data_IF_830822245958
#
_entry.id   IF_830822245958
#
_cell.length_a   1.000
_cell.length_b   1.000
_cell.length_c   1.000
_cell.angle_alpha   90.00
_cell.angle_beta   90.00
_cell.angle_gamma   90.00
#
_symmetry.space_group_name_H-M   'P 1'
#
loop_
_entity.id
_entity.type
_entity.pdbx_description
1 polymer ?
#
# COMPACT_ATOMS: atom_id res chain seq x y z
N UNK A 1 12.06 -8.28 -11.45
CA UNK A 1 10.94 -7.55 -10.78
C UNK A 1 10.39 -7.11 -11.91
N UNK A 2 8.72 -8.09 -11.45
CA UNK A 2 7.80 -7.30 -12.27
C UNK A 2 6.93 -6.43 -11.62
N UNK A 3 5.95 -5.52 -12.07
CA UNK A 3 5.07 -4.70 -11.05
C UNK A 3 3.80 -4.86 -11.69
N UNK A 4 2.95 -5.37 -10.75
CA UNK A 4 1.42 -5.56 -10.75
C UNK A 4 0.80 -4.03 -10.55
N UNK A 5 0.01 -3.81 -10.95
CA UNK A 5 -1.00 -2.50 -10.64
C UNK A 5 -2.48 -2.45 -11.00
N UNK A 6 -2.59 -1.67 -9.60
CA UNK A 6 -4.60 -1.87 -9.71
C UNK A 6 -5.54 -1.15 -10.85
N UNK A 7 -6.45 -1.76 -10.50
CA UNK A 7 -7.56 -0.56 -11.26
C UNK A 7 -7.53 0.98 -10.65
N UNK A 8 -7.18 1.25 -10.11
CA UNK A 8 -7.29 2.65 -9.39
C UNK A 8 -6.60 3.26 -9.71
N UNK A 9 -4.49 2.44 -9.56
CA UNK A 9 -3.80 3.23 -9.68
C UNK A 9 -3.90 3.19 -11.41
N UNK A 10 -4.31 2.50 -12.42
CA UNK A 10 -3.95 2.23 -13.82
C UNK A 10 -5.02 3.41 -14.72
N UNK A 11 -5.82 3.76 -13.53
CA UNK A 11 -7.00 4.52 -14.02
C UNK A 11 -7.09 6.34 -13.76
N UNK A 12 -6.24 6.72 -12.73
CA UNK A 12 -5.52 7.75 -12.11
C UNK A 12 -6.30 8.45 -11.56
N UNK A 13 -7.62 7.56 -11.35
CA UNK A 13 -8.76 8.27 -11.05
C UNK A 13 -8.77 8.16 -8.68
N UNK A 14 -7.92 8.98 -8.40
CA UNK A 14 -8.28 9.50 -7.25
C UNK A 14 -9.55 10.28 -7.10
N UNK A 15 -10.68 9.79 -6.24
CA UNK A 15 -12.26 10.75 -6.22
C UNK A 15 -11.53 10.97 -4.63
N UNK A 16 -10.79 12.33 -4.58
CA UNK A 16 -11.06 13.29 -3.27
C UNK A 16 -12.28 14.25 -2.87
N UNK A 17 -12.26 14.06 -2.19
CA UNK A 17 -14.11 14.55 -1.03
C UNK A 17 -13.24 15.31 -0.37
N UNK A 18 -13.60 16.76 -0.29
CA UNK A 18 -14.21 18.11 0.70
C UNK A 18 -13.42 18.30 1.93
N UNK A 19 -12.57 19.64 1.92
CA UNK A 19 -12.34 20.15 2.88
C UNK A 19 -12.13 19.84 4.31
N UNK A 20 -11.12 19.46 5.16
CA UNK A 20 -10.65 19.42 5.77
C UNK A 20 -11.11 17.85 7.05
N UNK A 21 -11.86 17.19 6.32
CA UNK A 21 -12.12 15.48 6.62
C UNK A 21 -11.38 14.67 6.33
N UNK A 22 -11.27 13.36 7.16
CA UNK A 22 -10.42 12.51 6.67
C UNK A 22 -11.50 11.59 5.13
N UNK A 23 -10.63 11.07 4.23
CA UNK A 23 -11.45 10.03 3.48
C UNK A 23 -10.57 8.80 3.06
N UNK A 24 -11.04 7.84 2.67
CA UNK A 24 -10.37 6.74 1.57
C UNK A 24 -10.44 6.87 0.75
N UNK A 25 -9.28 5.77 0.08
CA UNK A 25 -8.83 5.62 -1.14
C UNK A 25 -8.81 4.11 -1.23
N UNK A 26 -9.13 3.31 -1.68
CA UNK A 26 -9.58 1.83 -1.95
C UNK A 26 -9.26 1.71 -3.22
N UNK A 27 -7.95 0.57 -3.65
CA UNK A 27 -7.64 0.15 -4.67
C UNK A 27 -7.76 -1.44 -3.89
N UNK A 28 -7.72 -2.16 -5.58
CA UNK A 28 -7.79 -3.79 -5.56
C UNK A 28 -7.01 -4.37 -6.31
N UNK A 29 -6.58 -5.74 -6.20
CA UNK A 29 -5.97 -6.06 -7.43
C UNK A 29 -6.11 -7.84 -7.36
N UNK A 30 -6.31 -8.53 -8.78
CA UNK A 30 -6.72 -9.58 -8.80
C UNK A 30 -5.23 -10.45 -8.77
N UNK A 31 -4.68 -11.12 -8.19
CA UNK A 31 -2.82 -11.59 -8.46
C UNK A 31 -3.68 -12.76 -9.13
N UNK A 32 -3.42 -13.03 -10.06
CA UNK A 32 -3.62 -14.55 -10.74
C UNK A 32 -1.96 -15.03 -11.46
N UNK A 33 -0.96 -14.86 -10.98
CA UNK A 33 0.74 -15.19 -11.05
C UNK A 33 1.15 -15.13 -9.63
N UNK A 34 1.52 -16.17 -9.54
CA UNK A 34 2.86 -16.54 -8.52
C UNK A 34 3.79 -15.07 -8.27
N UNK A 35 4.32 -13.99 -6.90
CA UNK A 35 4.85 -13.01 -7.16
C UNK A 35 6.30 -13.88 -6.64
N UNK A 36 6.71 -13.14 -7.12
CA UNK A 36 8.60 -13.14 -7.06
C UNK A 36 9.40 -12.31 -5.91
N UNK A 37 10.48 -12.60 -4.93
CA UNK A 37 10.90 -11.93 -3.98
C UNK A 37 11.16 -10.76 -5.15
N UNK A 38 10.91 -9.69 -4.61
CA UNK A 38 10.91 -8.24 -5.19
C UNK A 38 10.31 -7.80 -5.72
N UNK A 39 8.80 -8.43 -6.29
CA UNK A 39 8.08 -7.97 -7.36
C UNK A 39 6.90 -6.98 -6.70
N UNK A 40 6.59 -6.23 -7.22
CA UNK A 40 5.64 -4.80 -6.48
C UNK A 40 4.59 -5.11 -7.12
N UNK A 41 3.59 -4.51 -6.25
CA UNK A 41 2.24 -4.75 -6.32
C UNK A 41 1.98 -3.12 -6.22
N UNK A 42 0.96 -2.14 -6.98
CA UNK A 42 0.63 -1.03 -6.99
C UNK A 42 -0.48 -1.11 -6.84
N UNK A 43 -1.22 -0.57 -5.27
CA UNK A 43 -2.08 -0.58 -4.78
C UNK A 43 -3.28 0.28 -4.94
N UNK A 44 -2.46 1.70 -4.53
CA UNK A 44 -3.46 2.96 -4.13
C UNK A 44 -2.44 4.22 -4.69
N UNK A 45 -3.02 5.30 -5.15
CA UNK A 45 -2.60 6.21 -5.81
C UNK A 45 -2.82 7.53 -4.00
N UNK A 46 -2.09 7.91 -3.43
CA UNK A 46 -2.21 9.48 -2.41
C UNK A 46 -2.00 10.46 -3.51
N UNK A 47 -2.92 10.91 -3.70
CA UNK A 47 -3.34 12.81 -4.21
C UNK A 47 -1.57 13.46 -3.49
N UNK A 48 -1.54 14.43 -4.14
CA UNK A 48 -0.53 15.42 -3.70
C UNK A 48 -1.22 16.20 -2.62
N UNK A 49 -0.19 16.52 -1.43
CA UNK A 49 -0.88 17.56 -0.04
C UNK A 49 -2.08 17.08 0.95
N UNK A 50 -1.76 15.38 0.71
CA UNK A 50 -2.30 14.59 1.68
C UNK A 50 -1.17 13.77 2.34
N UNK A 51 -1.83 13.65 3.43
CA UNK A 51 -1.41 12.92 4.85
C UNK A 51 -1.64 11.27 5.03
N UNK A 52 -1.09 10.38 4.66
CA UNK A 52 -1.48 9.02 4.84
C UNK A 52 -1.46 8.91 6.95
N UNK A 53 -3.13 8.44 7.10
CA UNK A 53 -3.63 8.22 8.28
C UNK A 53 -2.95 6.79 9.00
N UNK A 54 -3.34 6.18 8.25
CA UNK A 54 -3.45 4.25 8.23
C UNK A 54 -3.79 3.54 7.00
N UNK A 55 -2.60 2.63 6.78
CA UNK A 55 -3.24 1.82 5.46
C UNK A 55 -3.25 0.37 6.00
N UNK A 56 -4.36 -0.15 5.59
CA UNK A 56 -5.32 -1.36 5.93
C UNK A 56 -5.51 -2.32 4.64
N UNK A 57 -4.39 -3.39 4.40
CA UNK A 57 -4.05 -4.15 3.12
C UNK A 57 -5.21 -5.80 3.77
N UNK A 58 -5.84 -5.74 2.86
CA UNK A 58 -6.61 -7.37 3.07
C UNK A 58 -6.41 -7.93 2.14
N UNK A 59 -6.05 -9.21 2.27
CA UNK A 59 -5.47 -10.64 1.48
C UNK A 59 -6.17 -11.72 1.88
N UNK A 60 -6.30 -12.51 0.95
CA UNK A 60 -7.19 -14.12 1.26
C UNK A 60 -5.50 -14.45 1.64
N UNK A 61 -5.71 -15.69 1.64
CA UNK A 61 -4.70 -16.73 1.65
C UNK A 61 -4.36 -17.11 -0.19
N UNK A 62 -3.08 -16.34 -0.12
CA UNK A 62 -2.57 -16.64 -0.93
C UNK A 62 -0.95 -17.82 -1.15
N UNK A 63 -0.72 -18.50 -0.23
CA UNK A 63 -0.08 -19.62 0.01
C UNK A 63 -0.82 -20.59 1.19
N UNK A 64 -0.98 -21.51 -0.16
CA UNK A 64 -1.32 -22.55 0.38
C UNK A 64 -0.51 -23.81 1.03
N UNK A 65 1.24 -23.74 0.42
CA UNK A 65 1.39 -24.82 0.76
C UNK A 65 1.28 -25.29 2.24
N UNK A 66 2.16 -26.12 3.01
CA UNK A 66 2.04 -26.86 4.27
C UNK A 66 3.24 -26.28 5.21
N UNK A 67 4.12 -25.89 4.43
CA UNK A 67 4.66 -24.14 5.48
C UNK A 67 4.98 -23.75 4.60
N UNK A 68 3.78 -22.42 4.95
CA UNK A 68 3.77 -21.11 4.34
C UNK A 68 4.60 -20.45 4.48
N UNK A 69 5.35 -19.72 3.48
CA UNK A 69 6.77 -18.84 3.64
C UNK A 69 6.49 -17.25 2.98
N UNK A 70 4.90 -17.47 2.07
CA UNK A 70 4.59 -15.62 1.91
C UNK A 70 4.76 -14.57 2.67
N UNK A 71 5.89 -13.51 2.31
CA UNK A 71 6.00 -12.51 3.36
C UNK A 71 5.20 -11.02 2.21
N UNK A 72 4.47 -9.82 3.19
CA UNK A 72 5.01 -8.92 2.02
C UNK A 72 5.63 -7.65 2.91
N UNK A 73 5.93 -6.61 2.38
CA UNK A 73 6.32 -5.45 3.00
C UNK A 73 5.13 -4.15 2.44
N UNK A 74 4.63 -3.30 2.71
CA UNK A 74 4.10 -2.25 2.24
C UNK A 74 4.16 -0.69 2.46
N UNK A 75 4.43 0.13 1.47
CA UNK A 75 5.13 1.20 1.45
C UNK A 75 5.47 2.07 0.46
N UNK A 76 6.01 2.95 -0.04
CA UNK A 76 6.10 3.18 -1.15
C UNK A 76 7.80 3.48 -1.84
N UNK A 77 7.91 4.14 -3.20
CA UNK A 77 8.63 3.40 -4.14
C UNK A 77 9.95 3.92 -3.30
N UNK A 78 10.16 4.76 -1.86
CA UNK A 78 11.11 5.08 -1.53
C UNK A 78 11.36 4.29 -0.26
N UNK A 79 10.54 3.98 0.16
CA UNK A 79 10.95 3.08 1.43
C UNK A 79 9.31 2.09 1.35
N UNK A 80 10.44 0.69 0.65
CA UNK A 80 9.02 -0.60 0.66
C UNK A 80 8.19 -1.20 1.90
N UNK A 81 8.56 -0.64 3.28
CA UNK A 81 8.59 -0.84 4.41
C UNK A 81 7.51 0.29 5.05
N UNK A 82 7.30 1.51 4.59
CA UNK A 82 7.40 2.60 5.30
C UNK A 82 5.58 2.35 6.37
N UNK A 83 5.23 1.42 5.90
CA UNK A 83 3.81 1.23 6.18
C UNK A 83 3.32 -0.28 7.36
N UNK A 84 3.79 -1.31 6.43
CA UNK A 84 3.86 -2.41 6.65
C UNK A 84 5.13 -3.04 7.11
N UNK A 85 6.21 -3.49 7.63
CA UNK A 85 6.94 -4.27 7.87
C UNK A 85 6.71 -5.98 8.06
N UNK A 86 7.13 -7.14 6.93
CA UNK A 86 7.27 -8.08 7.25
C UNK A 86 6.07 -9.14 7.64
N UNK A 87 4.63 -8.23 7.01
CA UNK A 87 3.20 -9.04 7.19
C UNK A 87 3.15 -10.32 6.10
N UNK A 88 2.72 -11.25 7.08
CA UNK A 88 2.56 -13.01 6.68
C UNK A 88 0.78 -12.89 6.31
N UNK A 89 -0.15 -11.79 6.13
CA UNK A 89 -1.17 -12.51 5.70
C UNK A 89 -1.72 -13.37 4.61
N UNK A 90 -0.73 -13.18 3.80
CA UNK A 90 -1.01 -13.92 2.58
C UNK A 90 -0.60 -15.64 3.07
N UNK A 91 -0.11 -16.16 4.49
CA UNK A 91 0.17 -17.24 4.53
C UNK A 91 -1.20 -17.99 5.22
N UNK A 92 -2.22 -16.91 5.77
CA UNK A 92 -3.48 -17.54 6.74
C UNK A 92 -4.83 -16.67 5.83
N UNK A 93 -4.37 -15.86 5.36
CA UNK A 93 -5.84 -14.45 4.89
C UNK A 93 -5.93 -13.76 6.39
N UNK A 94 -6.69 -12.23 6.01
CA UNK A 94 -6.47 -11.61 6.78
C UNK A 94 -6.39 -10.17 6.54
N UNK A 95 -6.23 -9.01 7.84
CA UNK A 95 -5.91 -7.98 7.85
C UNK A 95 -4.50 -7.07 7.71
N UNK A 96 -4.03 -6.86 7.49
CA UNK A 96 -2.65 -6.23 7.81
C UNK A 96 -3.16 -4.30 7.76
N UNK A 97 -2.34 -4.09 9.11
CA UNK A 97 -2.89 -2.29 9.10
C UNK A 97 -1.39 -1.66 9.57
N UNK A 98 -0.92 -0.52 9.60
CA UNK A 98 0.08 0.39 10.05
C UNK A 98 0.28 0.54 11.65
N UNK A 99 -1.12 0.37 12.28
CA UNK A 99 -1.23 0.16 13.81
C UNK A 99 -0.75 -0.61 14.39
N UNK A 100 -1.02 -2.06 13.82
CA UNK A 100 -0.95 -3.84 13.89
C UNK A 100 0.41 -4.13 13.94
N UNK A 101 0.86 -4.06 12.85
CA UNK A 101 2.45 -4.23 12.67
C UNK A 101 4.20 -4.02 13.46
N UNK A 102 3.42 -3.08 14.27
CA UNK A 102 4.80 -2.86 15.04
C UNK A 102 5.21 -1.58 13.98
N UNK A 103 4.44 -1.36 13.06
CA UNK A 103 5.07 -0.39 11.87
C UNK A 103 5.05 0.38 12.95
N UNK A 104 6.04 2.08 12.53
CA UNK A 104 5.40 3.45 13.12
C UNK A 104 4.04 4.03 13.00
N UNK A 105 3.52 3.69 13.41
CA UNK A 105 1.37 4.25 13.33
C UNK A 105 2.07 5.73 12.85
N UNK A 106 2.71 6.02 12.09
CA UNK A 106 2.72 7.09 11.65
C UNK A 106 3.28 7.44 10.35
N UNK A 107 2.89 7.92 9.24
CA UNK A 107 2.45 8.77 9.32
C UNK A 107 3.19 9.97 9.07
N UNK A 108 3.58 10.60 8.29
CA UNK A 108 4.33 11.50 7.75
C UNK A 108 4.25 12.96 8.31
N UNK A 109 4.93 13.01 9.18
CA UNK A 109 4.82 14.69 9.70
C UNK A 109 4.49 15.78 8.87
N UNK A 110 3.62 16.69 9.11
CA UNK A 110 3.66 18.03 8.61
C UNK A 110 4.69 18.46 8.00
N UNK A 111 4.85 18.64 6.74
CA UNK A 111 6.25 19.09 5.92
C UNK A 111 7.29 17.85 5.40
N UNK A 112 6.91 16.54 5.66
CA UNK A 112 7.32 15.63 5.02
C UNK A 112 6.62 14.78 3.66
N UNK A 113 6.48 14.94 2.47
CA UNK A 113 5.67 15.20 1.72
C UNK A 113 5.88 13.33 1.52
N UNK A 114 5.08 12.57 1.83
CA UNK A 114 4.48 10.95 1.67
C UNK A 114 5.56 10.28 0.34
N UNK A 115 6.90 10.29 0.94
CA UNK A 115 7.73 10.39 -0.66
C UNK A 115 7.96 11.30 -1.64
N UNK A 116 6.98 12.18 -1.39
CA UNK A 116 7.27 13.44 -2.74
C UNK A 116 8.32 14.00 -2.28
N UNK A 117 9.48 14.65 -3.22
CA UNK A 117 9.94 15.51 -2.90
C UNK A 117 9.70 16.69 -3.21
N UNK A 118 10.17 18.07 -2.66
CA UNK A 118 9.60 19.15 -2.06
C UNK A 118 9.68 19.83 -3.63
N UNK A 119 9.16 20.39 -4.20
CA UNK A 119 9.36 20.85 -5.48
C UNK A 119 8.59 20.58 -6.82
N UNK A 120 7.33 21.10 -6.86
CA UNK A 120 6.15 21.58 -7.69
C UNK A 120 5.89 20.39 -8.59
N UNK A 121 5.14 19.95 -8.76
CA UNK A 121 4.38 18.72 -9.36
C UNK A 121 5.02 17.41 -8.87
N UNK A 122 5.26 17.35 -7.86
CA UNK A 122 5.47 15.81 -7.16
C UNK A 122 4.38 15.31 -7.59
N UNK A 123 4.30 13.94 -8.35
CA UNK A 123 2.99 13.05 -8.87
C UNK A 123 2.82 12.82 -7.42
N UNK A 124 1.54 11.75 -7.64
CA UNK A 124 0.72 11.57 -6.01
C UNK A 124 1.81 10.29 -5.98
N UNK A 125 1.97 9.91 -4.76
CA UNK A 125 2.61 8.82 -4.01
C UNK A 125 1.74 7.65 -4.44
N UNK A 126 2.49 6.29 -5.05
CA UNK A 126 1.66 5.22 -4.90
C UNK A 126 1.88 4.63 -3.71
N UNK A 127 1.08 3.65 -3.01
CA UNK A 127 1.63 2.56 -2.00
C UNK A 127 1.47 1.49 -2.89
N UNK A 128 2.64 0.59 -2.42
CA UNK A 128 2.77 -0.52 -2.75
C UNK A 128 3.19 -1.47 -2.13
N UNK A 129 3.12 -3.06 -2.48
CA UNK A 129 3.53 -4.22 -2.01
C UNK A 129 3.89 -4.54 -2.52
N UNK A 130 5.32 -4.85 -1.58
CA UNK A 130 6.58 -5.57 -2.35
C UNK A 130 6.92 -6.33 -1.84
N UNK A 131 6.59 -7.80 -2.38
CA UNK A 131 7.35 -9.51 -1.86
C UNK A 131 8.42 -9.91 -1.38
N UNK A 132 8.65 -10.17 -0.36
CA UNK A 132 9.92 -10.48 0.17
C UNK A 132 10.21 -11.72 0.65
N UNK A 133 9.19 -12.52 0.67
CA UNK A 133 9.18 -14.04 0.30
C UNK A 133 8.26 -14.92 -0.34
N UNK A 134 8.44 -15.18 -1.81
CA UNK A 134 7.62 -16.04 -2.32
C UNK A 134 6.94 -16.94 -1.25
N UNK A 135 5.83 -17.77 -2.10
CA UNK A 135 4.99 -18.61 -1.24
C UNK A 135 5.29 -20.00 -1.81
N UNK A 136 5.56 -20.68 -1.00
CA UNK A 136 5.87 -22.25 -0.91
C UNK A 136 5.00 -22.86 -2.01
N UNK A 137 3.20 -22.40 -2.25
CA UNK A 137 2.69 -22.74 -3.12
C UNK A 137 1.32 -22.17 -3.09
N UNK A 138 1.38 -20.95 -4.38
CA UNK A 138 0.88 -19.97 -4.60
C UNK A 138 -0.72 -20.50 -4.64
N UNK A 139 -1.47 -19.53 -4.55
CA UNK A 139 -3.23 -19.63 -4.90
C UNK A 139 -3.64 -18.16 -5.30
N UNK A 140 -4.32 -17.93 -6.22
CA UNK A 140 -4.95 -16.62 -6.75
C UNK A 140 -5.95 -15.94 -5.85
N UNK A 141 -5.65 -14.55 -6.02
CA UNK A 141 -6.95 -14.03 -5.14
C UNK A 141 -6.52 -12.50 -5.32
N UNK A 142 -7.31 -11.96 -4.58
CA UNK A 142 -8.05 -10.49 -4.44
C UNK A 142 -7.01 -9.59 -3.15
N UNK A 143 -6.21 -9.27 -3.81
CA UNK A 143 -5.70 -7.89 -2.59
C UNK A 143 -5.99 -6.78 -2.67
N UNK A 144 -6.83 -5.96 -1.69
CA UNK A 144 -7.59 -4.91 -1.40
C UNK A 144 -7.13 -3.95 -0.40
N UNK A 145 -6.36 -2.67 -0.95
CA UNK A 145 -5.61 -1.93 -0.07
C UNK A 145 -6.74 -0.74 -0.03
N UNK A 146 -7.47 -0.08 1.46
CA UNK A 146 -7.69 0.99 2.09
C UNK A 146 -6.33 2.16 2.58
N UNK A 147 -6.48 3.11 2.16
CA UNK A 147 -5.63 4.39 2.37
C UNK A 147 -6.68 5.06 3.09
N UNK A 148 -6.24 5.85 4.10
CA UNK A 148 -7.19 6.42 5.53
C UNK A 148 -6.02 7.68 5.21
N UNK A 149 -6.82 8.95 4.39
CA UNK A 149 -6.11 9.84 4.06
C UNK A 149 -6.62 11.64 4.88
N UNK A 150 -5.96 12.46 5.27
CA UNK A 150 -6.23 13.86 5.54
C UNK A 150 -5.52 14.98 5.01
N UNK A 151 -6.27 15.98 4.86
CA UNK A 151 -5.36 16.88 4.54
C UNK A 151 -4.16 17.06 5.09
N UNK A 152 -2.84 17.43 4.13
CA UNK A 152 -1.61 18.05 4.81
C UNK A 152 -1.93 19.36 5.06
N UNK A 153 -1.31 19.71 6.15
CA UNK A 153 -0.58 21.23 6.36
C UNK A 153 0.10 22.05 5.49
N UNK A 154 -0.72 22.51 4.23
CA UNK A 154 0.77 23.17 3.13
C UNK A 154 -0.27 22.86 1.69
N UNK A 155 -1.25 22.08 1.27
CA UNK A 155 -2.19 21.93 0.72
C UNK A 155 -2.46 23.48 -0.12
N UNK A 156 -2.42 24.66 0.37
CA UNK A 156 -3.05 25.58 0.45
C UNK A 156 -2.25 26.99 -0.06
N UNK A 157 -0.77 26.48 -0.08
CA UNK A 157 0.36 27.50 -0.17
C UNK A 157 0.62 27.74 -1.55
#
# INVERSE_FOLDING_TARGET
>A
MATYTSSQVSSHRVRGNWRGGAFVVTGSIDLTTALAVGDVVELCQVPNGYEVVDVIVNAPKLDTGTTPTLAFEVGDSTTADRYISGSTIGQTGGVARTSAAGGTAYVNPIGTNNGQTSGGNAGATVIQLQCTAAAATWANGTVTCSVILMEGYGAFS
#
